data_IF_755267944567
#
_entry.id   IF_755267944567
#
_cell.length_a   1.000
_cell.length_b   1.000
_cell.length_c   1.000
_cell.angle_alpha   90.00
_cell.angle_beta   90.00
_cell.angle_gamma   90.00
#
_symmetry.space_group_name_H-M   'P 1'
#
loop_
_entity.id
_entity.type
_entity.pdbx_description
1 polymer ?
#
# COMPACT_ATOMS: atom_id res chain seq x y z
N UNK A 1 -5.33 3.35 4.76
CA UNK A 1 -5.20 1.88 4.98
C UNK A 1 -4.17 1.72 3.07
N UNK A 2 -3.41 0.61 3.16
CA UNK A 2 -2.88 0.66 2.25
C UNK A 2 -2.44 -0.35 1.71
N UNK A 3 -2.71 -0.94 0.25
CA UNK A 3 -2.51 -2.31 -0.32
C UNK A 3 -3.08 -2.15 -2.05
N UNK A 4 -2.74 -3.25 -2.78
CA UNK A 4 -2.97 -4.13 -4.34
C UNK A 4 -4.45 -4.06 -4.17
N UNK A 5 -5.16 -2.80 -4.63
CA UNK A 5 -6.88 -2.75 -4.71
C UNK A 5 -7.07 -3.00 -6.13
N UNK A 6 -6.02 -3.52 -6.95
CA UNK A 6 -6.27 -4.33 -8.74
C UNK A 6 -7.20 -3.37 -9.46
N UNK A 7 -7.49 -2.18 -8.95
CA UNK A 7 -8.22 -1.02 -9.62
C UNK A 7 -7.65 0.30 -9.68
N UNK A 8 -7.86 1.13 -10.93
CA UNK A 8 -7.53 2.48 -11.27
C UNK A 8 -8.12 3.55 -11.09
N UNK A 9 -8.18 4.34 -9.82
CA UNK A 9 -8.97 5.15 -9.70
C UNK A 9 -9.30 6.97 -10.37
N UNK A 10 -8.19 6.71 -11.27
CA UNK A 10 -8.56 7.63 -12.34
C UNK A 10 -7.88 7.53 -13.73
N UNK A 11 -8.32 8.23 -14.42
CA UNK A 11 -7.29 7.75 -16.05
C UNK A 11 -6.12 8.04 -16.04
N UNK A 12 -5.47 8.82 -15.69
CA UNK A 12 -4.26 9.14 -15.32
C UNK A 12 -3.57 8.14 -14.66
N UNK A 13 -4.47 7.21 -14.04
CA UNK A 13 -4.00 5.88 -13.00
C UNK A 13 -3.74 4.83 -14.31
N UNK A 14 -3.95 4.79 -15.47
CA UNK A 14 -3.79 3.63 -16.21
C UNK A 14 -3.45 4.41 -17.66
N UNK A 15 -2.38 3.37 -18.56
CA UNK A 15 -2.53 3.34 -19.74
C UNK A 15 -2.85 2.13 -20.54
N UNK A 16 -3.47 2.38 -21.66
CA UNK A 16 -4.23 0.82 -22.20
C UNK A 16 -5.09 0.50 -21.50
N UNK A 17 -5.39 0.43 -20.44
CA UNK A 17 -6.55 -0.56 -19.56
C UNK A 17 -7.82 0.03 -19.98
N UNK A 18 -8.85 -0.29 -19.58
CA UNK A 18 -10.15 0.09 -19.66
C UNK A 18 -10.53 0.09 -18.11
N UNK A 19 -11.41 0.49 -18.17
CA UNK A 19 -12.43 1.17 -16.94
C UNK A 19 -13.63 0.11 -16.41
N UNK A 20 -13.42 -0.75 -15.33
CA UNK A 20 -14.52 -1.72 -15.21
C UNK A 20 -15.44 -0.67 -13.86
N UNK A 21 -16.25 -1.77 -13.25
CA UNK A 21 -17.10 -1.63 -12.57
C UNK A 21 -16.74 -0.94 -11.16
N UNK A 22 -15.69 -2.21 -10.79
CA UNK A 22 -14.73 -1.89 -9.35
C UNK A 22 -14.09 -0.76 -9.43
N UNK A 23 -13.74 0.24 -10.14
CA UNK A 23 -13.05 1.47 -10.16
C UNK A 23 -14.09 2.68 -9.59
N UNK A 24 -15.29 2.50 -9.65
CA UNK A 24 -17.10 3.16 -9.32
C UNK A 24 -16.79 2.84 -8.13
N UNK A 25 -16.84 1.60 -7.68
CA UNK A 25 -17.43 0.70 -6.49
C UNK A 25 -16.30 1.18 -5.47
N UNK A 26 -15.03 1.41 -5.92
CA UNK A 26 -13.58 1.66 -5.20
C UNK A 26 -13.95 3.36 -4.43
N UNK A 27 -14.14 3.90 -5.56
CA UNK A 27 -14.59 5.16 -5.42
C UNK A 27 -15.45 5.53 -4.58
N UNK A 28 -16.86 5.28 -4.56
CA UNK A 28 -18.18 5.29 -3.68
C UNK A 28 -17.56 5.10 -2.05
N UNK A 29 -16.99 3.94 -2.30
CA UNK A 29 -16.31 3.64 -0.62
C UNK A 29 -15.33 4.62 0.04
N UNK A 30 -14.45 5.28 -0.95
CA UNK A 30 -13.27 5.82 -0.39
C UNK A 30 -13.90 7.28 -0.29
N UNK A 31 -15.09 7.63 -0.98
CA UNK A 31 -16.09 9.04 -0.96
C UNK A 31 -16.67 8.78 0.46
N UNK A 32 -17.30 7.28 0.82
CA UNK A 32 -18.51 7.54 2.10
C UNK A 32 -17.46 7.60 3.54
N UNK A 33 -16.31 6.70 3.34
CA UNK A 33 -15.32 6.84 4.80
C UNK A 33 -14.60 7.84 4.71
N UNK A 34 -14.23 8.91 3.91
CA UNK A 34 -13.75 9.96 3.92
C UNK A 34 -11.92 10.06 3.79
N UNK A 35 -11.99 8.98 3.09
CA UNK A 35 -10.30 8.67 2.73
C UNK A 35 -10.00 9.48 1.17
N UNK A 36 -8.67 9.94 1.42
CA UNK A 36 -8.19 10.62 0.23
C UNK A 36 -6.80 9.65 -0.51
N UNK A 37 -6.50 9.76 -1.44
CA UNK A 37 -5.19 9.09 -2.06
C UNK A 37 -3.82 9.73 -1.82
N UNK A 38 -3.49 9.37 -1.01
CA UNK A 38 -1.65 9.83 -0.98
C UNK A 38 -0.87 10.46 -2.34
N UNK A 39 -0.83 9.48 -3.21
CA UNK A 39 -0.61 8.98 -4.40
C UNK A 39 -1.33 9.72 -5.77
N UNK A 40 -2.24 10.76 -5.27
CA UNK A 40 -2.87 11.32 -6.32
C UNK A 40 -2.47 12.48 -6.63
N UNK A 41 -1.75 12.84 -5.55
CA UNK A 41 -0.88 14.68 -6.30
C UNK A 41 0.21 14.33 -6.99
N UNK A 42 0.96 13.33 -7.22
CA UNK A 42 2.36 12.41 -7.53
C UNK A 42 2.43 12.98 -9.01
N UNK A 43 3.35 13.50 -9.05
CA UNK A 43 3.80 13.50 -11.23
C UNK A 43 3.58 12.50 -11.71
N UNK A 44 3.37 12.04 -12.74
CA UNK A 44 3.27 10.98 -13.44
C UNK A 44 4.68 10.73 -14.21
N UNK A 45 5.05 9.53 -13.97
CA UNK A 45 4.70 8.53 -14.19
C UNK A 45 4.44 7.92 -12.44
N UNK A 46 3.44 7.69 -11.96
CA UNK A 46 3.03 7.24 -11.05
C UNK A 46 2.37 5.66 -11.17
N UNK A 47 2.79 5.14 -12.09
CA UNK A 47 2.60 3.62 -12.36
C UNK A 47 3.08 2.10 -11.32
N UNK A 48 2.56 1.78 -10.63
CA UNK A 48 2.65 0.32 -9.71
C UNK A 48 2.65 -0.38 -10.41
N UNK A 49 2.12 -0.98 -11.71
CA UNK A 49 2.19 -2.24 -12.25
C UNK A 49 2.64 -2.07 -13.69
N UNK A 50 2.89 -2.86 -14.01
CA UNK A 50 3.38 -2.77 -15.55
C UNK A 50 3.77 -4.17 -16.30
N UNK A 51 3.01 -4.74 -17.35
CA UNK A 51 3.08 -5.38 -18.31
C UNK A 51 3.67 -4.99 -19.66
N UNK A 52 4.54 -4.93 -19.64
CA UNK A 52 5.36 -4.01 -21.10
C UNK A 52 5.33 -2.98 -21.27
N UNK A 53 3.87 -3.11 -22.47
CA UNK A 53 2.64 -2.24 -23.06
C UNK A 53 1.88 -1.09 -22.18
N UNK A 54 1.29 -1.54 -20.77
CA UNK A 54 0.41 -1.38 -20.37
C UNK A 54 0.84 -1.28 -18.86
N UNK A 55 0.54 -0.06 -18.12
CA UNK A 55 0.49 0.53 -17.67
C UNK A 55 -0.48 1.05 -16.26
N UNK A 56 -0.15 0.75 -15.11
CA UNK A 56 -1.51 1.23 -14.08
C UNK A 56 -1.01 1.13 -13.09
N UNK A 57 -1.46 2.38 -11.90
CA UNK A 57 -1.40 2.43 -10.14
C UNK A 57 -2.40 2.11 -9.75
N UNK A 58 -2.47 0.68 -9.01
CA UNK A 58 -3.67 -0.40 -8.56
C UNK A 58 -3.07 -0.61 -7.44
N UNK A 59 -1.78 0.21 -6.55
CA UNK A 59 -1.42 0.06 -5.15
C UNK A 59 -1.48 1.47 -4.59
N UNK A 60 -2.10 1.42 -3.51
CA UNK A 60 -2.70 2.89 -3.00
C UNK A 60 -2.68 2.92 -1.69
N UNK A 61 -2.16 4.28 -1.31
CA UNK A 61 -2.37 4.35 0.44
C UNK A 61 -3.45 5.52 0.06
N UNK A 62 -5.14 4.83 1.06
CA UNK A 62 -5.86 5.78 1.37
C UNK A 62 -6.07 6.18 2.58
N UNK A 63 -5.81 7.30 3.05
CA UNK A 63 -5.43 8.23 4.43
C UNK A 63 -6.85 9.32 4.98
N UNK A 64 -7.01 9.08 5.70
CA UNK A 64 -7.72 10.05 6.65
C UNK A 64 -7.30 11.53 6.49
N UNK A 65 -8.42 12.27 6.12
CA UNK A 65 -8.09 13.54 5.91
C UNK A 65 -6.99 14.24 7.19
N UNK A 66 -6.87 14.05 7.95
CA UNK A 66 -6.24 14.28 9.08
C UNK A 66 -4.73 14.07 9.21
N UNK A 67 -4.63 13.07 8.32
CA UNK A 67 -3.05 12.61 7.37
C UNK A 67 -2.30 13.36 6.61
N UNK A 68 -1.40 13.78 6.51
CA UNK A 68 -0.44 14.72 5.65
C UNK A 68 0.72 14.14 5.48
N UNK A 69 1.07 13.82 3.77
CA UNK A 69 2.13 13.50 3.02
C UNK A 69 3.16 14.63 3.21
N UNK A 70 4.18 13.83 3.84
CA UNK A 70 5.43 14.97 3.10
C UNK A 70 6.27 14.26 2.51
N UNK A 71 6.40 13.31 2.16
CA UNK A 71 6.90 12.08 1.18
C UNK A 71 6.59 11.30 0.50
N UNK A 72 6.39 11.24 -0.75
CA UNK A 72 5.81 10.23 -1.89
C UNK A 72 7.05 9.80 -2.67
N UNK A 73 7.26 8.08 -2.84
CA UNK A 73 7.75 8.10 -3.96
C UNK A 73 7.64 6.72 -4.87
N UNK A 74 7.77 6.66 -5.68
CA UNK A 74 7.79 5.53 -6.91
C UNK A 74 9.06 4.69 -7.17
N UNK A 75 9.47 3.48 -7.00
CA UNK A 75 10.52 2.93 -7.11
C UNK A 75 10.34 1.53 -8.19
N UNK A 76 11.05 1.44 -9.00
CA UNK A 76 10.87 0.06 -9.66
C UNK A 76 11.76 -0.94 -9.06
N UNK A 77 11.24 -2.20 -8.70
CA UNK A 77 12.13 -3.35 -8.23
C UNK A 77 12.63 -4.57 -9.07
N UNK A 78 13.45 -5.40 -8.99
CA UNK A 78 13.82 -6.39 -9.66
C UNK A 78 13.19 -7.84 -9.59
N UNK A 79 12.62 -8.06 -8.21
CA UNK A 79 11.75 -9.29 -8.19
C UNK A 79 10.09 -8.88 -7.85
N UNK A 80 9.53 -8.18 -8.83
CA UNK A 80 8.26 -7.98 -8.66
C UNK A 80 7.75 -7.08 -10.21
N UNK A 81 6.55 -7.77 -10.86
CA UNK A 81 5.87 -6.43 -11.70
C UNK A 81 5.51 -5.06 -10.98
N UNK A 82 5.24 -5.26 -9.42
CA UNK A 82 5.14 -3.60 -9.01
C UNK A 82 6.28 -2.99 -8.65
N UNK A 83 6.23 -1.70 -8.60
CA UNK A 83 6.79 -0.81 -7.97
C UNK A 83 7.11 -0.50 -6.52
N UNK A 84 7.52 -0.30 -5.62
CA UNK A 84 8.01 -0.10 -4.42
C UNK A 84 7.04 1.23 -4.02
N UNK A 85 6.27 1.71 -3.09
CA UNK A 85 6.18 3.05 -2.84
C UNK A 85 6.27 2.95 -1.53
N UNK A 86 7.09 4.04 -1.57
CA UNK A 86 7.56 4.99 -0.24
C UNK A 86 6.91 6.06 0.50
N UNK A 87 6.28 6.33 1.37
CA UNK A 87 5.41 7.09 1.50
C UNK A 87 5.79 8.03 3.76
N UNK A 88 6.18 9.16 3.60
CA UNK A 88 6.44 9.39 4.78
C UNK A 88 5.50 10.53 5.44
N UNK A 89 4.49 10.13 6.60
CA UNK A 89 3.45 10.68 6.79
C UNK A 89 3.84 11.68 8.53
N UNK A 90 3.12 13.18 8.00
CA UNK A 90 3.00 14.03 9.46
C UNK A 90 1.74 13.39 10.34
N UNK A 91 2.67 13.06 11.81
CA UNK A 91 1.54 13.06 12.77
C UNK A 91 1.60 13.49 13.77
N UNK A 92 0.71 14.51 13.57
CA UNK A 92 0.61 15.42 15.12
C UNK A 92 -0.06 15.15 15.71
N UNK A 93 -0.33 14.25 16.48
CA UNK A 93 -0.80 13.35 17.42
C UNK A 93 0.02 11.87 17.85
N UNK A 94 -0.58 12.02 19.24
CA UNK A 94 0.44 10.54 19.59
C UNK A 94 0.38 9.46 19.02
N UNK A 95 0.71 8.70 18.57
CA UNK A 95 -0.09 7.17 17.53
C UNK A 95 0.12 6.66 18.98
N UNK A 96 -1.60 6.31 19.04
CA UNK A 96 -2.02 4.90 19.60
C UNK A 96 -2.02 3.48 18.89
N UNK A 97 -1.35 3.06 19.09
CA UNK A 97 -1.18 1.67 18.52
C UNK A 97 -2.12 0.93 19.15
N UNK A 98 -3.10 0.51 18.26
CA UNK A 98 -4.48 -0.38 18.18
C UNK A 98 -4.01 -1.67 18.71
N UNK A 99 -4.50 -2.96 19.13
CA UNK A 99 -4.30 -3.85 19.88
C UNK A 99 -4.25 -5.02 18.88
N UNK A 100 -5.05 -4.30 17.64
CA UNK A 100 -5.30 -5.43 16.32
C UNK A 100 -4.17 -5.79 15.48
N UNK A 101 -3.64 -6.70 15.60
CA UNK A 101 -2.49 -7.07 14.77
C UNK A 101 -2.24 -6.31 12.98
N UNK A 102 -1.11 -5.80 12.74
CA UNK A 102 -1.21 -5.21 10.96
C UNK A 102 -1.71 -7.16 10.78
N UNK A 103 -2.30 -7.17 10.08
CA UNK A 103 -2.67 -7.81 8.96
C UNK A 103 -1.66 -7.95 7.16
N UNK A 104 -0.76 -8.41 7.31
CA UNK A 104 -0.36 -8.67 5.87
C UNK A 104 -1.34 -9.18 5.32
N UNK A 105 -1.76 -8.69 4.22
CA UNK A 105 -2.66 -9.66 3.06
C UNK A 105 -1.50 -10.61 2.55
N UNK A 106 -1.43 -12.00 3.10
CA UNK A 106 -0.88 -13.01 2.47
C UNK A 106 -0.94 -14.30 1.87
N UNK A 107 -2.52 -13.57 1.28
CA UNK A 107 -3.23 -14.29 -0.16
C UNK A 107 -2.54 -14.32 -0.94
N UNK A 108 -1.86 -13.19 -1.39
CA UNK A 108 -0.64 -13.07 -2.83
C UNK A 108 0.41 -13.85 -2.76
N UNK A 109 0.72 -14.53 -1.59
CA UNK A 109 2.30 -15.63 -1.45
C UNK A 109 2.05 -16.71 -2.16
N UNK A 110 1.95 -17.02 -3.37
CA UNK A 110 1.71 -17.90 -3.79
C UNK A 110 2.97 -19.04 -3.72
N UNK A 111 3.76 -18.84 -3.28
CA UNK A 111 4.83 -19.90 -3.03
C UNK A 111 5.14 -20.28 -1.05
N UNK A 112 4.60 -21.52 -1.06
CA UNK A 112 3.97 -21.91 0.00
C UNK A 112 5.60 -21.98 0.69
N UNK A 113 6.96 -21.94 0.71
CA UNK A 113 8.22 -21.72 1.24
C UNK A 113 7.87 -20.35 1.93
N UNK A 114 7.94 -19.82 0.92
CA UNK A 114 7.48 -17.95 0.99
C UNK A 114 6.93 -17.78 2.12
N UNK A 115 5.69 -18.10 2.29
CA UNK A 115 4.64 -18.23 3.15
C UNK A 115 5.25 -18.76 4.34
N UNK A 116 5.51 -19.66 4.53
CA UNK A 116 6.39 -20.26 5.27
C UNK A 116 7.39 -19.93 6.20
N UNK A 117 8.31 -18.85 5.44
CA UNK A 117 9.19 -18.30 6.15
C UNK A 117 9.08 -16.69 6.68
N UNK A 118 7.80 -16.27 5.63
CA UNK A 118 7.20 -14.94 6.58
C UNK A 118 6.76 -15.40 7.73
N UNK A 119 5.98 -16.31 8.02
CA UNK A 119 4.90 -16.79 9.42
C UNK A 119 6.13 -17.19 10.34
N UNK A 120 7.27 -17.75 10.12
CA UNK A 120 8.16 -17.69 11.12
C UNK A 120 8.56 -16.36 11.54
N UNK A 121 9.24 -15.53 10.22
CA UNK A 121 9.87 -14.29 10.81
C UNK A 121 8.87 -13.35 11.41
N UNK A 122 7.38 -13.45 11.19
CA UNK A 122 6.29 -12.87 11.83
C UNK A 122 6.29 -13.20 13.27
N UNK A 123 6.37 -14.41 13.39
CA UNK A 123 6.20 -15.14 15.43
C UNK A 123 7.00 -15.01 15.81
N UNK A 124 8.42 -14.38 15.29
CA UNK A 124 9.79 -14.02 16.02
C UNK A 124 9.49 -12.96 16.27
N UNK A 125 9.07 -12.03 15.48
CA UNK A 125 8.47 -10.58 15.43
C UNK A 125 7.79 -10.00 16.74
N UNK A 126 6.75 -11.02 16.61
CA UNK A 126 5.82 -10.69 17.73
C UNK A 126 6.51 -11.63 19.24
N UNK A 127 7.09 -12.16 18.99
CA UNK A 127 7.84 -13.16 20.40
C UNK A 127 8.85 -12.03 21.06
N UNK A 128 9.92 -11.20 20.27
CA UNK A 128 10.47 -10.73 20.72
C UNK A 128 10.90 -8.71 20.65
N UNK A 129 9.36 -8.35 19.73
CA UNK A 129 9.30 -7.19 19.43
C UNK A 129 9.37 -6.39 21.01
N UNK A 130 9.50 -7.09 22.02
CA UNK A 130 9.14 -6.87 23.82
C UNK A 130 10.78 -6.02 24.10
N UNK A 131 11.75 -6.97 23.38
CA UNK A 131 13.47 -6.46 23.90
C UNK A 131 13.57 -5.40 23.09
N UNK A 132 12.77 -4.11 22.30
CA UNK A 132 13.48 -3.28 21.69
C UNK A 132 12.69 -2.07 22.31
N UNK A 133 12.94 -1.32 22.30
CA UNK A 133 12.63 0.25 22.92
C UNK A 133 11.99 0.97 21.73
N UNK A 134 11.72 0.77 20.32
CA UNK A 134 10.94 0.98 19.48
C UNK A 134 10.91 -0.29 18.31
N UNK A 135 9.65 -0.12 17.57
CA UNK A 135 9.11 -1.19 16.75
C UNK A 135 10.48 -0.39 15.76
N UNK A 136 10.88 0.17 15.52
CA UNK A 136 12.11 0.69 14.12
C UNK A 136 13.48 0.07 14.43
N UNK A 137 13.62 -0.90 15.84
CA UNK A 137 15.02 -1.35 16.09
C UNK A 137 15.40 -2.38 16.34
N UNK A 138 14.04 -2.87 15.10
CA UNK A 138 14.50 -4.91 14.79
C UNK A 138 15.10 -4.63 13.46
#
# INVERSE_FOLDING_TARGET
>A
MGGYFNCALRNKDRHRLRRDQSSRELRSIIEDVSLHDAGGASPPPNWVSSSGVSFSRIDMFLLSPDLRVRFYSIRAVHFSDHHRVTMSLDWEKTITVGRGPWRMNTIHLQDPKVRLSFSRRYLDWVTLKHLFDSPIEW
#
